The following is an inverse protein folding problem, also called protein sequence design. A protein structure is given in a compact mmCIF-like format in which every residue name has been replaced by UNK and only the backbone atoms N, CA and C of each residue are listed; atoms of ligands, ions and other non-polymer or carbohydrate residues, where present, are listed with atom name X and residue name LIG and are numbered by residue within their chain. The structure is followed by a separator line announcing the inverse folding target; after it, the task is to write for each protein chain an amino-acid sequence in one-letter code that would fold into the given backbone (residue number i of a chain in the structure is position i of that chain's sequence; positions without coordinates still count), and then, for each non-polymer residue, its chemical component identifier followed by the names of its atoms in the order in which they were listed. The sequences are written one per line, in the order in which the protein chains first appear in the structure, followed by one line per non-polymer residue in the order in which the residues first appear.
data_IF_327083543722
#
_entry.id   IF_327083543722
#
_cell.length_a   1.000
_cell.length_b   1.000
_cell.length_c   1.000
_cell.angle_alpha   90.00
_cell.angle_beta   90.00
_cell.angle_gamma   90.00
#
_symmetry.space_group_name_H-M   'P 1'
#
loop_
_entity.id
_entity.type
_entity.pdbx_description
1 polymer ?
#
# COMPACT_ATOMS: atom_id res chain seq x y z
N UNK A 1 -25.15 -33.87 28.06
CA UNK A 1 -26.32 -33.43 27.00
C UNK A 1 -26.34 -32.17 26.23
N UNK A 2 -26.59 -31.09 27.08
CA UNK A 2 -26.64 -29.65 27.00
C UNK A 2 -25.27 -29.49 26.26
N UNK A 3 -24.33 -29.62 26.76
CA UNK A 3 -22.93 -28.95 26.38
C UNK A 3 -22.77 -29.19 25.22
N UNK A 4 -23.33 -30.55 24.42
CA UNK A 4 -22.79 -31.02 23.30
C UNK A 4 -23.31 -30.16 22.44
N UNK A 5 -24.72 -29.93 22.55
CA UNK A 5 -25.19 -28.79 22.15
C UNK A 5 -24.89 -26.97 21.69
N UNK A 6 -24.30 -26.64 23.09
CA UNK A 6 -23.59 -25.92 23.36
C UNK A 6 -22.18 -25.92 22.59
N UNK A 7 -21.33 -27.28 22.68
CA UNK A 7 -20.17 -26.86 21.64
C UNK A 7 -20.19 -26.69 20.25
N UNK A 8 -21.34 -27.46 19.67
CA UNK A 8 -21.73 -27.39 18.39
C UNK A 8 -22.09 -26.18 18.03
N UNK A 9 -23.29 -25.16 18.70
CA UNK A 9 -23.42 -24.34 18.62
C UNK A 9 -21.94 -23.17 18.72
N UNK A 10 -21.04 -23.06 19.70
CA UNK A 10 -19.55 -22.40 19.86
C UNK A 10 -19.02 -23.02 18.22
N UNK A 11 -18.78 -23.99 17.71
CA UNK A 11 -18.04 -23.93 16.86
C UNK A 11 -18.49 -23.25 15.38
N UNK A 12 -19.95 -23.24 15.47
CA UNK A 12 -20.69 -22.99 14.32
C UNK A 12 -20.48 -21.36 14.64
N UNK A 13 -20.53 -20.41 15.38
CA UNK A 13 -20.57 -19.29 15.59
C UNK A 13 -18.71 -18.58 15.60
N UNK A 14 -17.75 -19.78 15.59
CA UNK A 14 -16.51 -19.28 15.56
C UNK A 14 -16.19 -19.65 13.94
N UNK A 15 -16.41 -20.57 13.13
CA UNK A 15 -16.73 -20.16 11.90
C UNK A 15 -17.09 -19.53 11.36
N UNK A 16 -18.36 -19.12 11.61
CA UNK A 16 -18.94 -17.98 10.84
C UNK A 16 -18.16 -16.59 11.31
N UNK A 17 -18.04 -16.56 12.21
CA UNK A 17 -16.95 -15.29 12.82
C UNK A 17 -15.56 -15.45 11.94
N UNK A 18 -15.19 -16.61 11.78
CA UNK A 18 -13.32 -16.48 10.84
C UNK A 18 -14.23 -16.36 9.20
N UNK A 19 -15.20 -16.93 9.00
CA UNK A 19 -15.86 -16.43 7.48
C UNK A 19 -15.74 -15.18 7.27
N UNK A 20 -16.60 -14.24 8.58
CA UNK A 20 -16.62 -12.56 7.87
C UNK A 20 -15.33 -12.14 8.15
N UNK A 21 -14.59 -12.37 8.72
CA UNK A 21 -13.53 -11.81 9.01
C UNK A 21 -12.71 -12.00 7.86
N UNK A 22 -12.49 -13.06 7.60
CA UNK A 22 -11.81 -13.16 6.15
C UNK A 22 -12.21 -12.63 5.36
N UNK A 23 -13.10 -12.69 4.79
CA UNK A 23 -14.57 -11.67 3.94
C UNK A 23 -13.78 -10.30 4.28
N UNK A 24 -14.27 -9.68 5.44
CA UNK A 24 -13.45 -8.59 5.47
C UNK A 24 -12.42 -8.07 4.95
N UNK A 25 -11.12 -8.77 5.26
CA UNK A 25 -9.90 -9.32 5.30
C UNK A 25 -9.59 -8.93 3.39
N UNK A 26 -10.34 -9.43 2.82
CA UNK A 26 -10.52 -9.47 1.34
C UNK A 26 -11.00 -8.71 0.72
N UNK A 27 -12.26 -8.13 1.42
CA UNK A 27 -12.38 -6.65 0.95
C UNK A 27 -11.83 -5.62 1.49
N UNK A 28 -11.00 -5.74 2.09
CA UNK A 28 -9.20 -4.93 2.10
C UNK A 28 -8.34 -4.70 1.26
N UNK A 29 -8.22 -6.22 1.50
CA UNK A 29 -7.40 -6.03 0.79
C UNK A 29 -7.59 -5.45 -1.21
N UNK A 30 -8.80 -6.15 -1.26
CA UNK A 30 -9.57 -5.67 -2.58
C UNK A 30 -9.64 -4.03 -3.00
N UNK A 31 -10.08 -2.98 -1.70
CA UNK A 31 -9.79 -2.13 -1.25
C UNK A 31 -8.21 -1.32 -1.62
N UNK A 32 -7.32 -1.80 -1.30
CA UNK A 32 -6.15 -1.22 -1.33
C UNK A 32 -5.31 -1.94 -2.94
N UNK A 33 -6.22 -2.62 -3.77
CA UNK A 33 -6.12 -2.60 -4.67
C UNK A 33 -6.61 -1.63 -5.71
N UNK A 34 -7.36 -1.47 -5.62
CA UNK A 34 -7.87 -0.11 -5.88
C UNK A 34 -7.69 1.47 -5.57
N UNK A 35 -6.95 1.49 -4.45
CA UNK A 35 -6.27 2.53 -4.14
C UNK A 35 -5.31 3.75 -5.35
N UNK A 36 -5.09 4.39 -4.86
CA UNK A 36 -4.44 5.19 -5.57
C UNK A 36 -3.68 6.44 -4.32
N UNK A 37 -2.40 5.73 -4.56
CA UNK A 37 -1.51 6.56 -3.63
C UNK A 37 -0.30 6.97 -4.53
N UNK A 38 -0.20 8.38 -4.16
CA UNK A 38 1.12 9.13 -5.06
C UNK A 38 2.15 9.33 -4.20
N UNK A 39 3.45 8.82 -5.09
CA UNK A 39 4.88 9.82 -4.30
C UNK A 39 5.36 10.51 -5.05
N UNK A 40 5.70 11.39 -3.98
CA UNK A 40 6.70 12.78 -4.61
C UNK A 40 7.98 12.50 -4.70
N UNK A 41 8.79 13.22 -5.60
CA UNK A 41 10.73 12.57 -5.44
C UNK A 41 10.65 13.99 -4.03
N UNK A 42 9.87 15.13 -3.82
CA UNK A 42 9.97 16.02 -2.53
C UNK A 42 9.58 15.82 -1.52
N UNK A 43 8.80 14.25 -1.47
CA UNK A 43 7.88 14.11 0.01
C UNK A 43 6.98 14.49 0.21
N UNK A 44 6.36 16.00 -0.57
CA UNK A 44 5.46 16.79 -0.31
C UNK A 44 4.51 17.14 -1.55
N UNK A 45 4.33 18.08 -2.74
CA UNK A 45 3.57 18.16 -3.51
C UNK A 45 3.92 18.24 -4.27
N UNK A 46 2.99 18.18 -5.75
CA UNK A 46 3.03 17.75 -6.93
C UNK A 46 3.79 19.40 -7.49
N UNK A 47 4.31 19.31 -8.46
CA UNK A 47 4.94 20.67 -9.22
C UNK A 47 5.63 20.35 -10.08
N UNK A 48 6.36 21.64 -11.08
CA UNK A 48 6.57 21.62 -12.27
C UNK A 48 8.23 20.72 -12.50
N UNK A 49 8.62 20.22 -11.38
CA UNK A 49 9.87 19.74 -10.97
C UNK A 49 10.13 18.56 -10.20
N UNK A 50 8.70 18.29 -9.97
CA UNK A 50 8.76 16.93 -9.35
C UNK A 50 8.76 15.65 -10.02
N UNK A 51 8.86 14.90 -9.85
CA UNK A 51 8.44 13.34 -10.25
C UNK A 51 7.07 12.86 -9.49
N UNK A 52 6.56 12.51 -10.09
CA UNK A 52 5.38 11.71 -9.01
C UNK A 52 4.90 10.19 -9.50
N UNK A 53 5.12 9.22 -9.22
CA UNK A 53 4.77 7.93 -9.27
C UNK A 53 3.33 7.56 -8.54
N UNK A 54 2.70 6.96 -9.30
CA UNK A 54 1.50 6.37 -8.90
C UNK A 54 1.68 5.04 -8.88
N UNK A 55 0.57 4.85 -7.60
CA UNK A 55 1.19 3.13 -6.85
C UNK A 55 -0.63 3.06 -6.51
N UNK A 56 -0.64 1.62 -6.16
CA UNK A 56 -1.88 1.69 -5.51
C UNK A 56 -1.47 1.05 -4.41
N UNK A 57 -2.53 0.70 -3.21
CA UNK A 57 -2.02 0.33 -1.88
C UNK A 57 -1.45 -0.99 -1.55
N UNK A 58 -1.08 -1.53 -2.52
CA UNK A 58 -0.32 -2.79 -2.70
C UNK A 58 1.14 -2.37 -3.17
N UNK A 59 1.24 -1.56 -3.23
CA UNK A 59 2.52 -0.84 -4.26
C UNK A 59 2.71 -1.87 -5.17
N UNK A 60 1.74 -1.32 -6.11
CA UNK A 60 1.98 -1.71 -7.54
C UNK A 60 2.16 -0.33 -8.29
N UNK A 61 2.88 -0.19 -8.91
CA UNK A 61 3.29 1.34 -9.46
C UNK A 61 2.65 0.87 -10.83
N UNK A 62 1.42 1.95 -11.31
CA UNK A 62 0.91 2.26 -12.12
C UNK A 62 0.98 3.11 -13.45
N UNK A 63 2.15 3.87 -12.86
CA UNK A 63 2.24 5.36 -13.35
C UNK A 63 3.18 5.76 -13.12
N UNK A 64 4.15 7.32 -13.86
CA UNK A 64 5.28 7.68 -13.63
C UNK A 64 4.86 8.78 -14.25
N UNK A 65 4.76 10.40 -13.59
CA UNK A 65 4.74 11.39 -14.17
C UNK A 65 5.62 12.60 -14.27
N UNK A 66 6.55 12.91 -15.11
CA UNK A 66 7.77 14.00 -15.01
C UNK A 66 7.24 15.44 -14.85
N UNK A 67 7.29 16.59 -14.26
CA UNK A 67 6.60 17.55 -13.95
C UNK A 67 7.18 18.13 -14.99
N UNK A 68 6.28 19.06 -15.53
CA UNK A 68 6.90 19.68 -16.89
C UNK A 68 8.12 20.48 -17.07
N UNK A 69 9.03 20.93 -16.23
CA UNK A 69 10.20 21.34 -15.84
C UNK A 69 11.39 20.35 -16.10
N UNK A 70 11.05 19.39 -15.59
CA UNK A 70 12.46 18.00 -15.69
C UNK A 70 12.64 17.79 -17.14
N UNK A 71 11.83 18.31 -17.80
CA UNK A 71 12.74 18.08 -19.34
C UNK A 71 13.75 19.08 -19.37
N UNK A 72 13.81 20.41 -19.01
CA UNK A 72 14.62 21.42 -19.03
C UNK A 72 15.57 21.38 -17.96
N UNK A 73 15.45 20.71 -16.98
CA UNK A 73 16.49 20.43 -15.74
C UNK A 73 17.76 19.46 -16.09
N UNK A 74 16.93 18.28 -16.97
CA UNK A 74 17.73 17.27 -16.74
C UNK A 74 18.02 16.94 -18.54
N UNK A 75 19.27 16.71 -19.05
CA UNK A 75 19.87 16.63 -19.77
C UNK A 75 20.65 15.37 -19.81
N UNK A 76 19.72 14.27 -20.43
CA UNK A 76 20.07 12.78 -20.80
C UNK A 76 21.44 12.49 -21.10
N UNK A 77 22.46 13.27 -21.87
CA UNK A 77 23.27 13.03 -22.37
C UNK A 77 24.81 13.50 -21.40
N UNK A 78 23.77 13.98 -20.11
CA UNK A 78 25.22 14.58 -19.06
C UNK A 78 25.09 13.13 -17.77
N UNK A 79 26.06 13.04 -17.27
CA UNK A 79 25.51 11.49 -16.65
C UNK A 79 25.18 12.12 -14.98
N UNK A 80 25.62 13.54 -14.71
CA UNK A 80 25.34 13.53 -13.47
C UNK A 80 24.03 14.70 -13.18
N UNK A 81 23.47 14.72 -14.30
CA UNK A 81 21.89 14.92 -14.77
C UNK A 81 21.14 13.78 -14.59
N UNK A 82 21.58 12.37 -15.46
CA UNK A 82 20.97 11.27 -15.56
C UNK A 82 21.10 10.52 -13.67
N UNK A 83 22.07 11.17 -12.77
CA UNK A 83 21.88 10.53 -11.77
C UNK A 83 21.32 11.14 -10.98
N UNK A 84 21.09 12.62 -11.28
CA UNK A 84 19.82 12.97 -11.01
C UNK A 84 18.39 13.16 -10.92
N UNK A 85 18.10 12.26 -12.11
CA UNK A 85 16.95 12.03 -12.47
C UNK A 85 16.67 10.43 -11.66
N UNK A 86 17.75 9.83 -11.50
CA UNK A 86 17.11 8.58 -10.60
C UNK A 86 17.00 8.78 -9.38
N UNK A 87 17.96 10.03 -8.71
CA UNK A 87 17.80 10.07 -7.38
C UNK A 87 16.21 10.47 -7.60
N UNK A 88 15.64 11.49 -8.26
CA UNK A 88 14.44 11.58 -7.95
C UNK A 88 13.10 10.86 -7.86
N UNK A 89 13.32 9.61 -8.92
CA UNK A 89 12.96 8.73 -9.01
C UNK A 89 12.55 7.93 -7.97
N UNK A 90 13.78 7.54 -7.41
CA UNK A 90 13.90 6.93 -6.33
C UNK A 90 13.38 7.32 -4.51
N UNK A 91 13.30 8.63 -4.94
CA UNK A 91 12.89 9.46 -3.93
C UNK A 91 11.45 9.19 -4.10
N UNK A 92 10.27 9.37 -5.08
CA UNK A 92 9.05 9.36 -5.57
C UNK A 92 8.82 8.33 -5.20
N UNK A 93 9.32 6.48 -5.30
CA UNK A 93 9.02 5.76 -5.26
C UNK A 93 8.77 5.08 -3.85
N UNK A 94 10.17 5.20 -2.91
CA UNK A 94 10.22 5.53 -1.64
C UNK A 94 9.39 5.84 -1.19
N UNK A 95 9.27 7.87 -1.50
CA UNK A 95 7.52 8.40 -0.90
C UNK A 95 6.40 7.52 -1.12
N UNK A 96 6.32 6.90 -2.01
CA UNK A 96 5.29 6.09 -2.39
C UNK A 96 4.69 5.25 -1.22
N UNK A 97 5.90 4.09 -1.30
CA UNK A 97 6.14 3.27 -0.75
C UNK A 97 5.60 3.37 0.65
N UNK A 98 6.09 4.51 1.30
CA UNK A 98 5.76 4.94 2.60
C UNK A 98 4.54 5.17 2.91
N UNK A 99 3.70 5.85 1.85
CA UNK A 99 2.37 6.04 1.90
C UNK A 99 1.48 4.59 1.80
N UNK A 100 1.65 4.33 1.40
CA UNK A 100 1.49 2.75 0.58
C UNK A 100 1.24 1.90 1.92
N UNK A 101 2.46 1.86 2.48
CA UNK A 101 2.30 0.94 4.00
C UNK A 101 1.42 1.33 4.86
N UNK A 102 1.53 2.48 5.15
CA UNK A 102 0.34 3.72 6.09
C UNK A 102 -0.82 3.50 5.80
N UNK A 103 -1.36 3.26 4.32
CA UNK A 103 -2.74 2.58 4.03
C UNK A 103 -2.86 1.47 4.60
N UNK A 104 -1.65 0.61 4.49
CA UNK A 104 -2.05 -0.90 4.48
C UNK A 104 -2.30 -1.40 5.87
N UNK A 105 -1.67 -0.57 6.91
CA UNK A 105 -1.89 -0.31 8.21
C UNK A 105 -3.12 -0.07 8.52
N UNK A 106 -3.77 0.84 8.10
CA UNK A 106 -4.67 1.29 8.34
C UNK A 106 -5.73 0.16 7.78
N UNK A 107 -6.09 0.17 6.80
CA UNK A 107 -6.71 -1.11 6.51
C UNK A 107 -6.95 -2.42 6.71
N UNK A 108 -5.68 -2.73 6.91
CA UNK A 108 -5.70 -4.17 7.64
C UNK A 108 -4.77 -4.31 9.40
N UNK A 109 -5.07 -3.18 10.09
CA UNK A 109 -4.74 -2.78 10.99
C UNK A 109 -5.35 -3.66 11.98
N UNK A 110 -6.90 -3.86 11.69
CA UNK A 110 -7.76 -4.34 12.73
C UNK A 110 -7.51 -5.53 12.60
N UNK A 111 -7.27 -6.44 11.89
CA UNK A 111 -7.26 -7.65 11.52
C UNK A 111 -5.44 -8.19 12.29
N UNK A 112 -4.62 -7.26 12.38
CA UNK A 112 -3.65 -7.37 13.21
C UNK A 112 -3.04 -8.27 14.27
N UNK A 113 -4.23 -7.94 14.92
CA UNK A 113 -4.42 -9.32 16.31
C UNK A 113 -4.09 -11.03 15.36
N UNK A 114 -5.41 -10.72 14.93
CA UNK A 114 -4.95 -12.19 14.32
C UNK A 114 -3.86 -12.65 12.67
N UNK A 115 -3.38 -11.74 12.73
CA UNK A 115 -2.42 -11.71 11.71
C UNK A 115 -1.49 -12.36 13.03
N UNK A 116 -0.86 -11.67 13.93
CA UNK A 116 -0.02 -12.09 15.66
C UNK A 116 -0.29 -13.28 15.50
N UNK A 117 -1.52 -13.74 16.09
CA UNK A 117 -1.63 -15.24 16.42
C UNK A 117 -1.44 -15.81 15.19
N UNK A 118 -1.61 -15.97 14.13
CA UNK A 118 -1.09 -16.51 12.79
C UNK A 118 0.29 -16.60 12.91
N UNK A 119 0.27 -15.85 12.98
CA UNK A 119 2.49 -15.74 12.91
C UNK A 119 2.77 -16.37 14.22
N UNK A 120 2.23 -16.19 14.92
CA UNK A 120 2.74 -17.47 16.23
C UNK A 120 2.57 -18.87 16.49
N UNK A 121 1.84 -19.07 15.40
CA UNK A 121 1.45 -20.50 14.85
C UNK A 121 1.99 -21.05 14.21
#
# INVERSE_FOLDING_TARGET
MAYRGGNGGGMQNMMKQAQKIQEQMQQAEAELEEMEVLGFSGGGEEGDETVVVYMNGKKVINGIEFGSKISEMVDLSDEDDVEMLEDLLMAAINDGYKKADEEYKKKMGPFGNLGGLGGLM
#
